data_IF_543527617337
#
_entry.id   IF_543527617337
#
_cell.length_a   1.000
_cell.length_b   1.000
_cell.length_c   1.000
_cell.angle_alpha   90.00
_cell.angle_beta   90.00
_cell.angle_gamma   90.00
#
_symmetry.space_group_name_H-M   'P 1'
#
loop_
_entity.id
_entity.type
_entity.pdbx_description
1 polymer ?
#
# COMPACT_ATOMS: atom_id res chain seq x y z
N UNK A 1 22.02 1.24 27.39
CA UNK A 1 20.01 1.40 27.45
C UNK A 1 19.46 2.10 27.16
N UNK A 2 19.43 2.47 26.04
CA UNK A 2 18.08 3.33 25.54
C UNK A 2 16.24 2.59 26.30
N UNK A 3 15.85 3.36 27.22
CA UNK A 3 14.70 3.04 27.32
C UNK A 3 13.81 3.47 26.13
N UNK A 4 12.85 2.63 25.07
CA UNK A 4 11.88 2.96 24.18
C UNK A 4 10.55 3.49 25.06
N UNK A 5 10.54 4.60 24.41
CA UNK A 5 9.21 5.09 25.06
C UNK A 5 8.10 4.39 24.64
N UNK A 6 7.29 3.54 25.59
CA UNK A 6 5.89 2.76 25.59
C UNK A 6 4.90 3.30 24.45
N UNK A 7 4.97 4.10 24.15
CA UNK A 7 3.80 4.56 23.17
C UNK A 7 4.51 4.39 21.52
N UNK A 8 5.83 4.26 21.30
CA UNK A 8 6.59 4.48 20.42
C UNK A 8 6.33 2.37 19.63
N UNK A 9 5.93 1.25 20.49
CA UNK A 9 5.61 0.04 20.64
C UNK A 9 4.01 0.33 20.04
N UNK A 10 3.03 0.48 20.77
CA UNK A 10 1.46 0.97 20.37
C UNK A 10 1.51 1.34 18.90
N UNK A 11 2.48 2.89 18.85
CA UNK A 11 2.00 3.47 17.56
C UNK A 11 2.34 2.57 16.82
N UNK A 12 3.58 2.03 16.73
CA UNK A 12 3.75 0.69 15.31
C UNK A 12 2.71 -0.47 14.91
N UNK A 13 2.22 -1.23 16.24
CA UNK A 13 1.22 -2.17 16.13
C UNK A 13 -0.27 -1.52 15.33
N UNK A 14 -0.66 -0.32 15.48
CA UNK A 14 -1.55 0.21 15.37
C UNK A 14 -1.37 0.91 13.66
N UNK A 15 0.04 1.21 13.20
CA UNK A 15 0.42 1.39 11.68
C UNK A 15 0.59 0.24 10.97
N UNK A 16 0.61 -0.95 11.50
CA UNK A 16 1.11 -1.93 10.64
C UNK A 16 0.01 -2.56 9.76
N UNK A 17 -1.32 -2.79 10.47
CA UNK A 17 -2.67 -2.65 9.53
C UNK A 17 -2.60 -1.96 8.08
N UNK A 18 -2.47 -0.85 8.19
CA UNK A 18 -2.27 0.04 7.20
C UNK A 18 -1.16 -0.07 6.26
N UNK A 19 0.42 -0.13 6.66
CA UNK A 19 0.93 -0.75 6.25
C UNK A 19 1.29 -1.71 5.14
N UNK A 20 0.30 -3.21 5.83
CA UNK A 20 -0.20 -4.50 4.96
C UNK A 20 -0.86 -3.71 3.81
N UNK A 21 -1.62 -2.94 3.78
CA UNK A 21 -3.07 -2.56 2.99
C UNK A 21 -2.10 -1.83 1.63
N UNK A 22 -1.49 -0.76 2.06
CA UNK A 22 -0.70 -0.15 1.34
C UNK A 22 0.51 -0.86 0.43
N UNK A 23 1.11 -1.47 1.38
CA UNK A 23 2.01 -2.78 0.55
C UNK A 23 1.02 -3.54 -0.63
N UNK A 24 0.49 -4.70 -0.20
CA UNK A 24 -0.74 -4.80 -1.06
C UNK A 24 -1.60 -3.66 -2.51
N UNK A 25 -1.84 -2.83 -1.76
CA UNK A 25 -2.39 -1.51 -2.91
C UNK A 25 -1.29 -1.77 -4.13
N UNK A 26 0.18 -1.44 -3.31
CA UNK A 26 1.21 -0.94 -4.40
C UNK A 26 1.84 -1.92 -5.15
N UNK A 27 1.38 -3.33 -5.18
CA UNK A 27 1.52 -4.62 -6.27
C UNK A 27 0.46 -4.68 -7.00
N UNK A 28 -1.08 -4.16 -6.63
CA UNK A 28 -2.15 -3.64 -7.60
C UNK A 28 -1.97 -2.66 -8.74
N UNK A 29 -1.02 -1.67 -8.02
CA UNK A 29 -0.99 -0.66 -8.98
C UNK A 29 -0.73 -0.95 -10.85
N UNK A 30 -1.57 -0.31 -11.69
CA UNK A 30 -1.33 -0.36 -13.21
C UNK A 30 -1.91 0.63 -13.61
N UNK A 31 -1.74 0.17 -15.39
CA UNK A 31 -2.75 1.19 -16.00
C UNK A 31 -4.17 0.75 -16.52
N UNK A 32 -5.03 1.39 -15.59
CA UNK A 32 -6.14 1.20 -15.16
C UNK A 32 -7.33 1.68 -14.55
N UNK A 33 -8.80 1.91 -14.86
CA UNK A 33 -9.33 2.71 -13.68
C UNK A 33 -9.01 2.46 -12.91
N UNK A 34 -9.19 3.34 -11.73
CA UNK A 34 -9.49 3.56 -10.55
C UNK A 34 -10.42 2.59 -9.48
N UNK A 35 -11.17 2.31 -10.42
CA UNK A 35 -12.16 1.28 -9.73
C UNK A 35 -11.62 -0.43 -9.70
N UNK A 36 -10.53 -0.42 -11.17
CA UNK A 36 -10.54 -1.93 -11.16
C UNK A 36 -9.13 -2.38 -10.47
N UNK A 37 -7.95 -1.44 -10.25
CA UNK A 37 -6.87 -1.06 -9.15
C UNK A 37 -7.71 -1.28 -7.69
N UNK A 38 -8.82 -0.45 -7.24
CA UNK A 38 -8.89 -0.52 -5.80
C UNK A 38 -9.48 -2.24 -5.57
N UNK A 39 -10.54 -3.10 -6.68
CA UNK A 39 -11.04 -3.90 -6.85
C UNK A 39 -10.34 -5.12 -6.54
N UNK A 40 -8.67 -5.02 -7.46
CA UNK A 40 -7.64 -5.72 -7.32
C UNK A 40 -7.19 -6.18 -6.00
N UNK A 41 -6.84 -4.59 -5.35
CA UNK A 41 -6.18 -4.65 -4.17
C UNK A 41 -7.19 -4.92 -3.29
N UNK A 42 -8.86 -5.26 -3.42
CA UNK A 42 -9.04 -5.55 -2.10
C UNK A 42 -9.11 -6.76 -2.31
N UNK A 43 -9.74 -7.52 -3.59
CA UNK A 43 -9.24 -9.25 -3.93
C UNK A 43 -8.35 -9.38 -3.34
N UNK A 44 -7.32 -9.06 -3.34
CA UNK A 44 -5.67 -9.54 -3.37
C UNK A 44 -5.57 -9.78 -1.69
N UNK A 45 -6.34 -8.23 -0.78
CA UNK A 45 -6.12 -8.49 0.53
C UNK A 45 -6.93 -9.25 1.06
N UNK A 46 -8.41 -9.92 0.71
CA UNK A 46 -9.42 -10.90 0.78
C UNK A 46 -8.45 -12.41 0.86
N UNK A 47 -7.94 -12.22 0.05
CA UNK A 47 -7.30 -13.44 -0.11
C UNK A 47 -6.20 -13.70 0.35
N UNK A 48 -5.39 -12.69 1.21
CA UNK A 48 -4.05 -13.07 2.13
C UNK A 48 -4.66 -13.08 3.24
N UNK A 49 -5.54 -12.09 3.57
CA UNK A 49 -6.20 -12.95 5.00
C UNK A 49 -6.67 -14.31 5.21
N UNK A 50 -7.66 -14.67 3.99
CA UNK A 50 -8.55 -16.04 3.79
C UNK A 50 -7.22 -17.21 4.13
N UNK A 51 -6.01 -16.84 3.36
CA UNK A 51 -4.80 -17.65 3.40
C UNK A 51 -4.00 -17.50 4.90
N UNK A 52 -4.31 -16.65 5.90
CA UNK A 52 -3.41 -16.24 7.35
C UNK A 52 -2.05 -15.94 6.52
N UNK A 53 -1.89 -15.01 5.25
CA UNK A 53 -0.92 -14.68 4.70
C UNK A 53 -0.49 -13.37 5.33
N UNK A 54 -1.37 -12.97 5.90
CA UNK A 54 -2.17 -11.50 6.51
C UNK A 54 -2.81 -11.42 7.86
N UNK A 55 -2.01 -10.53 9.18
CA UNK A 55 -2.15 -11.02 10.21
C UNK A 55 -3.48 -10.15 10.69
N UNK A 56 -3.16 -9.02 9.93
CA UNK A 56 -4.87 -8.11 10.45
C UNK A 56 -5.93 -8.04 9.91
N UNK A 57 -6.83 -8.18 10.17
CA UNK A 57 -8.39 -8.21 8.89
C UNK A 57 -8.67 -6.40 8.23
N UNK A 58 -8.42 -5.94 9.91
CA UNK A 58 -8.33 -4.34 9.42
C UNK A 58 -7.30 -3.59 8.36
N UNK A 59 -6.41 -4.36 7.73
CA UNK A 59 -5.57 -4.06 6.83
C UNK A 59 -6.53 -4.02 5.43
N UNK A 60 -7.37 -4.91 5.46
CA UNK A 60 -8.78 -5.05 4.13
C UNK A 60 -9.46 -3.90 4.12
N UNK A 61 -9.06 -2.47 3.66
CA UNK A 61 -9.76 -1.24 3.63
C UNK A 61 -9.53 -0.74 2.53
N UNK A 62 -11.17 -0.47 1.88
CA UNK A 62 -10.88 0.69 0.46
C UNK A 62 -10.08 1.91 0.98
N UNK A 63 -10.69 2.88 1.98
CA UNK A 63 -9.90 4.03 2.52
C UNK A 63 -8.03 4.11 2.96
N UNK A 64 -7.97 2.80 3.07
CA UNK A 64 -6.50 1.99 3.22
C UNK A 64 -5.51 2.66 1.86
N UNK A 65 -6.45 1.39 0.89
CA UNK A 65 -6.50 1.35 -0.65
C UNK A 65 -6.06 3.06 -1.22
N UNK A 66 -7.55 3.49 -1.05
CA UNK A 66 -7.50 5.18 -1.53
C UNK A 66 -6.01 5.75 -1.46
N UNK A 67 -5.86 5.75 -0.02
CA UNK A 67 -5.03 6.27 0.89
C UNK A 67 -3.22 6.09 -0.02
N UNK A 68 -3.13 4.61 -0.37
CA UNK A 68 -2.17 4.56 -0.65
C UNK A 68 -2.09 5.34 -2.41
N UNK A 69 -3.00 5.43 -2.91
CA UNK A 69 -3.01 5.39 -4.47
C UNK A 69 -2.45 7.34 -4.32
N UNK A 70 -3.23 8.04 -3.32
CA UNK A 70 -3.07 9.25 -2.81
C UNK A 70 -1.37 9.54 -2.71
N UNK A 71 -0.55 9.02 -1.85
CA UNK A 71 0.80 8.60 -1.55
C UNK A 71 1.66 8.42 -2.67
N UNK A 72 1.39 7.47 -3.33
CA UNK A 72 1.77 7.04 -4.90
C UNK A 72 2.41 8.22 -5.88
N UNK A 73 0.77 8.64 -6.04
CA UNK A 73 0.27 9.84 -6.95
C UNK A 73 1.82 11.19 -6.41
N UNK A 74 1.52 11.61 -4.99
CA UNK A 74 2.17 12.49 -4.65
C UNK A 74 3.66 12.25 -4.46
N UNK A 75 4.16 10.49 -4.98
CA UNK A 75 5.60 10.37 -4.79
C UNK A 75 5.89 10.50 -6.31
N UNK A 76 5.09 10.82 -7.65
CA UNK A 76 5.23 10.60 -9.20
C UNK A 76 5.03 9.09 -9.44
N UNK A 77 4.52 8.39 -8.61
CA UNK A 77 4.72 7.16 -9.20
C UNK A 77 3.25 6.54 -9.86
N UNK A 78 2.23 7.39 -9.98
CA UNK A 78 1.44 7.51 -10.14
C UNK A 78 0.43 8.85 -10.64
N UNK A 79 0.06 8.72 -12.22
CA UNK A 79 -1.12 10.07 -12.25
C UNK A 79 -2.19 9.60 -12.43
N UNK A 80 -3.37 10.12 -11.84
CA UNK A 80 -4.28 10.25 -11.54
C UNK A 80 -5.09 10.93 -12.74
N UNK A 81 -6.34 10.45 -13.46
CA UNK A 81 -6.80 11.38 -14.50
C UNK A 81 -8.42 11.09 -14.77
N UNK A 82 -9.33 11.93 -15.20
CA UNK A 82 -10.50 11.51 -15.73
C UNK A 82 -10.18 11.25 -17.00
N UNK A 83 -11.21 10.67 -17.59
CA UNK A 83 -11.09 9.69 -19.42
C UNK A 83 -12.46 9.36 -19.35
N UNK A 84 -13.33 9.75 -20.24
CA UNK A 84 -14.83 9.19 -20.47
C UNK A 84 -15.45 9.26 -19.29
N UNK A 85 -15.48 10.62 -18.27
CA UNK A 85 -16.19 10.48 -16.84
C UNK A 85 -15.78 9.14 -15.79
N UNK A 86 -14.59 8.39 -16.25
CA UNK A 86 -14.14 7.37 -15.54
C UNK A 86 -12.83 7.91 -15.22
N UNK A 87 -12.48 7.51 -13.49
CA UNK A 87 -11.12 8.20 -13.17
C UNK A 87 -10.08 6.79 -13.04
N UNK A 88 -9.11 7.34 -14.20
CA UNK A 88 -7.60 6.42 -14.69
C UNK A 88 -6.48 6.66 -14.00
N UNK A 89 -5.82 5.62 -13.58
CA UNK A 89 -4.67 5.57 -13.31
C UNK A 89 -3.65 5.25 -13.97
N UNK A 90 -2.15 6.27 -14.40
CA UNK A 90 -1.37 5.67 -15.50
C UNK A 90 -0.37 5.47 -14.39
N UNK A 91 0.44 4.62 -14.68
CA UNK A 91 2.23 4.44 -13.71
C UNK A 91 2.78 5.29 -14.66
N UNK A 92 3.69 6.15 -13.97
CA UNK A 92 4.94 6.85 -14.61
C UNK A 92 5.94 6.67 -14.67
N UNK A 93 6.70 6.95 -15.90
CA UNK A 93 8.27 6.47 -16.09
C UNK A 93 9.09 7.03 -14.70
N UNK A 94 9.87 6.23 -14.18
CA UNK A 94 10.46 4.85 -15.07
C UNK A 94 9.81 3.34 -13.86
N UNK A 95 8.38 3.81 -13.41
CA UNK A 95 8.14 2.74 -12.23
C UNK A 95 7.07 1.48 -13.31
N UNK A 96 6.94 1.87 -14.58
CA UNK A 96 5.98 1.12 -15.44
C UNK A 96 7.89 -0.32 -15.19
N UNK A 97 8.95 0.07 -15.22
CA UNK A 97 9.22 -1.00 -15.08
C UNK A 97 8.98 -2.32 -13.82
N UNK A 98 9.09 -3.37 -13.57
CA UNK A 98 8.88 -3.86 -12.36
C UNK A 98 9.36 -3.38 -11.17
N UNK A 99 11.05 -3.50 -11.04
CA UNK A 99 12.30 -3.64 -10.62
C UNK A 99 12.16 -1.75 -9.73
N UNK A 100 11.89 -1.72 -10.33
CA UNK A 100 11.46 0.36 -10.10
C UNK A 100 10.50 0.48 -9.20
N UNK A 101 9.20 -0.28 -9.80
CA UNK A 101 8.08 -0.52 -8.68
C UNK A 101 8.29 -1.15 -7.53
N UNK A 102 9.24 -2.61 -7.80
CA UNK A 102 9.58 -3.46 -6.19
C UNK A 102 10.29 -2.23 -5.50
N UNK A 103 11.49 -1.56 -5.84
CA UNK A 103 11.86 -0.60 -4.65
C UNK A 103 10.56 0.39 -3.98
N UNK A 104 9.72 0.67 -4.61
CA UNK A 104 8.88 1.68 -4.54
C UNK A 104 7.53 1.09 -3.31
N UNK A 105 7.28 -0.23 -3.37
CA UNK A 105 6.59 -1.11 -2.98
C UNK A 105 7.52 -1.76 -1.69
N UNK A 106 8.64 -2.15 -1.66
CA UNK A 106 9.90 -2.13 -0.76
C UNK A 106 10.05 -1.25 0.50
N UNK A 107 10.39 -0.20 -0.26
CA UNK A 107 10.23 1.31 0.46
C UNK A 107 9.07 1.20 1.99
N UNK A 108 7.19 1.25 1.17
CA UNK A 108 6.55 1.32 1.62
C UNK A 108 6.63 0.19 2.72
N UNK A 109 6.99 -0.94 2.41
CA UNK A 109 6.88 -2.42 3.27
C UNK A 109 8.43 -2.41 4.25
N UNK A 110 9.12 -1.35 3.74
CA UNK A 110 10.36 -1.22 5.03
C UNK A 110 10.02 -0.77 6.18
N UNK A 111 8.73 -0.16 6.37
CA UNK A 111 8.06 0.36 7.63
C UNK A 111 7.21 -0.34 8.43
N UNK A 112 6.83 -1.81 7.54
CA UNK A 112 6.39 -2.78 8.22
C UNK A 112 6.86 -3.62 8.81
N UNK A 113 8.44 -4.15 8.10
CA UNK A 113 9.29 -5.16 8.84
C UNK A 113 10.64 -4.26 9.64
N UNK A 114 10.93 -5.45 11.00
CA UNK A 114 11.93 -4.84 11.43
C UNK A 114 12.66 -4.00 11.71
N UNK A 115 11.11 -2.52 11.81
CA UNK A 115 12.16 -1.75 13.24
C UNK A 115 11.71 -2.72 14.59
N UNK A 116 12.84 -2.93 15.18
CA UNK A 116 13.05 -3.43 16.40
C UNK A 116 12.27 -2.34 17.67
N UNK A 117 11.48 -2.89 17.92
CA UNK A 117 10.83 -2.30 19.63
C UNK A 117 11.78 -2.42 20.35
N UNK A 118 13.07 -2.12 20.25
CA UNK A 118 13.47 -1.87 21.29
C UNK A 118 13.17 -1.95 22.49
#
# INVERSE_FOLDING_TARGET
MTTVLPNCRRLVQTIRPLLEGYAATCHCVRNATQKEVVGAALDSLLESFAQNKMLYGEAVSTDAIRNCLRLLRQWGVIEMYTDNRERKIRVCTPYENRDNMEEVCANIYKFNMATPVL
#
